data_IF_491591562757
#
_entry.id   IF_491591562757
#
_cell.length_a   1.000
_cell.length_b   1.000
_cell.length_c   1.000
_cell.angle_alpha   90.00
_cell.angle_beta   90.00
_cell.angle_gamma   90.00
#
_symmetry.space_group_name_H-M   'P 1'
#
loop_
_entity.id
_entity.type
_entity.pdbx_description
1 polymer ?
#
# COMPACT_ATOMS: atom_id res chain seq x y z
N UNK A 1 15.51 7.02 3.15
CA UNK A 1 15.77 7.90 2.43
C UNK A 1 14.74 8.37 2.17
N UNK A 2 14.58 9.71 1.88
CA UNK A 2 13.23 10.98 1.38
C UNK A 2 13.41 10.68 0.48
N UNK A 3 11.97 11.11 -0.16
CA UNK A 3 12.19 11.70 -1.43
C UNK A 3 11.43 12.66 -1.48
N UNK A 4 11.77 13.69 -2.69
CA UNK A 4 10.98 15.29 -2.98
C UNK A 4 10.86 15.48 -4.36
N UNK A 5 10.28 15.97 -4.41
CA UNK A 5 9.43 16.72 -5.55
C UNK A 5 10.03 17.91 -6.12
N UNK A 6 10.50 17.35 -7.60
CA UNK A 6 11.20 18.21 -7.98
C UNK A 6 10.17 19.11 -9.84
N UNK A 7 9.90 19.82 -9.54
CA UNK A 7 9.52 20.52 -11.54
C UNK A 7 10.63 20.87 -11.97
N UNK A 8 10.09 20.82 -13.41
CA UNK A 8 11.00 21.01 -14.54
C UNK A 8 11.34 22.75 -14.05
N UNK A 9 13.00 23.28 -14.07
CA UNK A 9 13.62 24.45 -14.22
C UNK A 9 14.38 24.27 -12.92
N UNK A 10 14.59 25.86 -12.21
CA UNK A 10 16.01 25.52 -11.17
C UNK A 10 14.95 25.28 -9.92
N UNK A 11 15.16 24.59 -8.88
CA UNK A 11 14.87 24.08 -7.93
C UNK A 11 16.27 24.59 -6.67
N UNK A 12 15.85 24.93 -5.42
CA UNK A 12 16.42 25.58 -4.60
C UNK A 12 16.46 24.49 -3.13
N UNK A 13 17.89 23.91 -2.73
CA UNK A 13 16.96 22.56 -1.84
C UNK A 13 17.89 23.29 -0.23
N UNK A 14 17.27 23.25 0.82
CA UNK A 14 17.34 23.39 2.05
C UNK A 14 18.18 22.15 2.93
N UNK A 15 19.21 21.70 3.01
CA UNK A 15 19.71 20.81 3.45
C UNK A 15 20.22 20.80 4.51
N UNK A 16 19.59 20.61 5.69
CA UNK A 16 19.91 20.32 7.27
C UNK A 16 20.72 19.43 7.10
N UNK A 17 21.94 19.27 7.51
CA UNK A 17 22.65 18.26 7.68
C UNK A 17 22.54 17.63 9.09
N UNK A 18 22.04 18.36 10.22
CA UNK A 18 22.16 17.78 11.65
C UNK A 18 20.84 17.05 11.86
N UNK A 19 20.24 17.05 10.59
CA UNK A 19 18.37 16.23 10.55
C UNK A 19 18.52 15.30 9.47
N UNK A 20 19.36 14.42 9.65
CA UNK A 20 19.78 13.34 8.56
C UNK A 20 18.92 13.17 7.39
N UNK A 21 17.45 13.41 7.65
CA UNK A 21 16.62 13.05 6.25
C UNK A 21 15.88 14.07 5.72
N UNK A 22 15.61 15.29 6.07
CA UNK A 22 15.32 16.61 5.94
C UNK A 22 15.94 17.03 4.59
N UNK A 23 15.00 17.08 3.81
CA UNK A 23 15.44 18.10 2.55
C UNK A 23 14.33 19.30 2.32
N UNK A 24 14.61 20.09 2.60
CA UNK A 24 13.55 21.03 2.36
C UNK A 24 13.26 21.80 1.33
N UNK A 25 12.21 22.13 0.59
CA UNK A 25 12.58 22.78 -0.62
C UNK A 25 12.11 24.27 -0.43
N UNK A 26 13.10 24.69 -1.13
CA UNK A 26 13.16 26.99 -0.65
C UNK A 26 11.65 27.25 -1.16
N UNK A 27 11.90 26.82 -2.77
CA UNK A 27 11.24 27.69 -3.72
C UNK A 27 9.52 26.71 -3.78
N UNK A 28 8.53 26.99 -3.90
CA UNK A 28 7.13 26.92 -4.09
C UNK A 28 6.65 25.54 -4.19
N UNK A 29 7.51 24.60 -3.97
CA UNK A 29 6.73 23.35 -4.07
C UNK A 29 6.68 22.53 -2.66
N UNK A 30 5.30 23.61 -1.84
CA UNK A 30 5.46 22.99 -0.46
C UNK A 30 4.30 21.94 -0.24
N UNK A 31 3.57 22.59 -0.71
CA UNK A 31 2.80 20.66 -1.18
C UNK A 31 2.49 19.78 -1.29
N UNK A 32 3.22 20.02 -2.35
CA UNK A 32 3.63 18.39 -3.64
C UNK A 32 4.79 17.61 -2.06
N UNK A 33 5.60 18.41 -1.54
CA UNK A 33 6.67 17.59 -0.92
C UNK A 33 5.52 16.99 0.47
N UNK A 34 5.01 18.39 1.33
CA UNK A 34 4.13 17.67 2.17
C UNK A 34 3.51 16.21 2.03
N UNK A 35 2.70 16.27 0.35
CA UNK A 35 1.99 14.77 0.08
C UNK A 35 3.05 13.39 -0.14
N UNK A 36 4.09 14.16 -0.37
CA UNK A 36 5.43 12.97 -0.34
C UNK A 36 5.95 12.08 1.11
N UNK A 37 5.96 13.46 2.01
CA UNK A 37 6.25 13.27 3.32
C UNK A 37 5.41 12.50 3.67
N UNK A 38 3.88 12.48 4.03
CA UNK A 38 3.07 11.94 4.67
C UNK A 38 2.85 10.47 4.03
N UNK A 39 2.68 10.40 2.11
CA UNK A 39 2.79 9.04 1.55
C UNK A 39 3.89 8.00 2.09
N UNK A 40 5.44 8.70 2.38
CA UNK A 40 6.86 7.71 3.26
C UNK A 40 5.94 7.52 5.00
N UNK A 41 5.14 8.24 5.39
CA UNK A 41 4.61 8.44 6.98
C UNK A 41 3.39 7.13 6.61
N UNK A 42 3.41 6.72 5.37
CA UNK A 42 1.77 5.89 5.46
C UNK A 42 2.64 4.65 5.44
N UNK A 43 3.69 4.52 4.65
CA UNK A 43 4.39 3.34 4.73
C UNK A 43 5.03 2.87 5.62
N UNK A 44 5.60 4.00 6.52
CA UNK A 44 6.45 3.23 7.81
C UNK A 44 5.32 2.94 8.79
N UNK A 45 4.69 3.70 8.98
CA UNK A 45 3.74 3.46 10.12
C UNK A 45 2.31 3.18 9.87
N UNK A 46 1.90 2.97 8.77
CA UNK A 46 0.31 2.84 8.76
C UNK A 46 -0.04 1.28 8.52
N UNK A 47 1.14 0.81 7.39
CA UNK A 47 0.78 -0.29 5.94
C UNK A 47 1.94 -1.04 6.96
N UNK A 48 2.87 -0.72 7.41
CA UNK A 48 3.98 -1.60 7.87
C UNK A 48 3.52 -1.77 9.26
N UNK A 49 2.73 -3.59 9.33
CA UNK A 49 2.25 -3.80 10.27
C UNK A 49 3.13 -4.59 10.71
N UNK A 50 4.51 -4.71 10.68
CA UNK A 50 5.56 -5.11 11.62
C UNK A 50 5.68 -3.90 12.95
N UNK A 51 5.35 -2.87 12.64
CA UNK A 51 5.89 -2.00 13.64
C UNK A 51 4.54 -1.83 14.90
N UNK A 52 3.72 -1.95 14.80
CA UNK A 52 2.12 -1.78 15.18
C UNK A 52 1.66 -2.72 15.64
N UNK A 53 1.84 -4.14 16.47
CA UNK A 53 0.98 -5.28 16.84
C UNK A 53 -0.53 -4.47 17.75
N UNK A 54 -0.72 -3.57 17.02
CA UNK A 54 -1.91 -3.06 18.02
C UNK A 54 -2.99 -2.25 17.65
N UNK A 55 -3.68 -1.45 16.65
CA UNK A 55 -4.84 -0.57 16.80
C UNK A 55 -5.41 -0.22 15.41
N UNK A 56 -4.84 -0.93 14.12
CA UNK A 56 -5.83 -0.77 13.04
C UNK A 56 -5.92 -2.18 12.56
N UNK A 57 -5.03 -2.90 12.64
CA UNK A 57 -5.23 -4.38 12.44
C UNK A 57 -5.17 -5.59 13.63
N UNK A 58 -5.63 -5.13 14.41
CA UNK A 58 -6.04 -6.29 15.54
C UNK A 58 -6.22 -7.54 14.80
N UNK A 59 -5.76 -8.22 13.93
CA UNK A 59 -5.94 -9.45 13.20
C UNK A 59 -6.36 -10.74 14.56
N UNK A 60 -7.56 -10.99 15.15
CA UNK A 60 -7.21 -12.23 16.12
C UNK A 60 -7.75 -13.56 14.91
N UNK A 61 -8.10 -14.43 15.75
CA UNK A 61 -8.15 -15.82 15.02
C UNK A 61 -9.52 -15.75 14.31
N UNK A 62 -10.31 -14.89 14.59
CA UNK A 62 -11.64 -14.42 13.93
C UNK A 62 -11.66 -13.32 12.94
N UNK A 63 -10.39 -12.79 12.29
CA UNK A 63 -10.70 -11.46 11.38
C UNK A 63 -11.25 -11.88 10.67
N UNK A 64 -12.07 -11.21 10.02
CA UNK A 64 -13.03 -11.49 9.05
C UNK A 64 -12.37 -10.70 7.44
N UNK A 65 -11.98 -11.58 6.64
CA UNK A 65 -11.08 -10.96 5.42
C UNK A 65 -12.11 -9.49 4.94
N UNK A 66 -13.28 -9.36 4.71
CA UNK A 66 -14.28 -8.44 4.31
C UNK A 66 -14.00 -7.26 5.68
N UNK A 67 -13.66 -7.39 6.53
CA UNK A 67 -13.32 -6.25 7.46
C UNK A 67 -11.95 -5.50 7.69
N UNK A 68 -11.09 -6.51 7.27
CA UNK A 68 -9.89 -5.82 6.53
C UNK A 68 -9.80 -5.04 5.12
N UNK A 69 -10.17 -5.76 4.36
CA UNK A 69 -10.77 -5.24 3.26
C UNK A 69 -11.40 -3.51 3.12
N UNK A 70 -12.42 -3.52 3.71
CA UNK A 70 -12.58 -2.42 4.04
C UNK A 70 -12.35 -1.26 5.03
N UNK A 71 -11.71 -2.11 5.57
CA UNK A 71 -10.35 -0.98 6.75
C UNK A 71 -9.59 -0.45 5.96
N UNK A 72 -8.55 -0.74 5.14
CA UNK A 72 -7.85 -0.41 4.35
C UNK A 72 -8.25 0.12 3.16
N UNK A 73 -9.69 -0.24 2.73
CA UNK A 73 -10.44 1.00 1.50
C UNK A 73 -10.58 2.26 1.65
N UNK A 74 -11.05 1.85 2.82
CA UNK A 74 -11.58 3.26 3.67
C UNK A 74 -11.05 4.37 4.28
N UNK A 75 -9.71 3.67 4.66
CA UNK A 75 -8.33 4.51 5.11
C UNK A 75 -7.63 5.22 3.70
N UNK A 76 -7.44 4.30 2.51
CA UNK A 76 -6.86 4.66 1.53
C UNK A 76 -7.88 5.75 0.87
N UNK A 77 -9.25 5.66 0.78
CA UNK A 77 -9.80 6.67 0.04
C UNK A 77 -9.94 8.02 1.12
N UNK A 78 -9.75 8.21 2.32
CA UNK A 78 -9.32 9.11 3.16
C UNK A 78 -8.39 10.14 2.60
N UNK A 79 -7.24 9.17 2.68
CA UNK A 79 -5.79 9.74 1.93
C UNK A 79 -5.93 10.15 0.57
N UNK A 80 -6.76 9.69 -0.14
CA UNK A 80 -6.83 10.00 -1.49
C UNK A 80 -7.73 11.62 -1.61
N UNK A 81 -9.07 11.49 -0.45
CA UNK A 81 -9.17 12.91 -0.47
C UNK A 81 -8.56 14.12 -0.51
N UNK A 82 -7.49 13.68 1.13
CA UNK A 82 -6.70 14.30 1.35
C UNK A 82 -5.22 15.18 -0.11
N UNK A 83 -5.13 14.33 -0.83
CA UNK A 83 -4.31 14.49 -1.79
C UNK A 83 -5.24 15.73 -2.65
N UNK A 84 -5.18 17.19 -2.24
CA UNK A 84 -5.68 18.39 -3.55
C UNK A 84 -4.62 19.47 -3.79
N UNK A 85 -5.07 20.25 -4.78
CA UNK A 85 -4.60 21.13 -4.77
C UNK A 85 -2.74 20.90 -5.16
N UNK A 86 -2.63 20.12 -5.66
CA UNK A 86 -1.12 19.56 -6.42
C UNK A 86 -1.23 19.26 -8.07
N UNK A 87 -0.67 19.47 -8.71
CA UNK A 87 -0.44 19.14 -9.88
C UNK A 87 -1.07 17.63 -10.54
N UNK A 88 -1.89 17.64 -11.27
CA UNK A 88 -2.72 16.54 -11.88
C UNK A 88 -1.95 14.88 -11.72
N UNK A 89 -0.50 15.03 -12.20
CA UNK A 89 0.38 14.15 -12.18
C UNK A 89 0.60 13.60 -11.13
N UNK A 90 1.08 14.43 -10.30
CA UNK A 90 1.51 13.74 -8.77
C UNK A 90 0.14 13.69 -8.30
N UNK A 91 -0.96 14.07 -8.34
CA UNK A 91 -1.89 13.84 -7.48
C UNK A 91 -2.73 12.19 -8.27
N UNK A 92 -2.34 11.37 -9.71
CA UNK A 92 -2.78 9.97 -10.00
C UNK A 92 -1.48 9.54 -9.20
N UNK A 93 -0.04 10.03 -9.21
CA UNK A 93 0.96 8.69 -8.80
C UNK A 93 0.48 8.75 -7.06
N UNK A 94 0.31 9.40 -6.43
CA UNK A 94 0.38 9.76 -4.83
C UNK A 94 -1.27 8.66 -4.68
N UNK A 95 -2.08 9.06 -5.20
CA UNK A 95 -3.55 8.02 -5.40
C UNK A 95 -3.43 6.56 -5.58
N UNK A 96 -2.11 6.00 -6.69
CA UNK A 96 -2.10 5.22 -6.80
C UNK A 96 -1.25 4.15 -6.08
N UNK A 97 -0.32 5.09 -5.59
CA UNK A 97 0.71 4.94 -4.41
C UNK A 97 0.09 4.63 -3.35
N UNK A 98 -1.31 5.57 -2.60
CA UNK A 98 -2.13 5.22 -1.72
C UNK A 98 -2.02 3.66 -1.68
N UNK A 99 -3.20 2.64 -2.70
CA UNK A 99 -3.47 2.07 -3.34
C UNK A 99 -2.73 0.60 -3.54
N UNK A 100 -1.87 0.76 -4.16
CA UNK A 100 -1.09 -0.05 -3.98
C UNK A 100 -0.17 0.03 -2.64
N UNK A 101 0.32 0.64 -1.69
CA UNK A 101 0.32 0.34 -0.12
C UNK A 101 -0.64 -0.57 0.38
N UNK A 102 -1.67 -0.16 0.46
CA UNK A 102 -3.07 -0.58 0.98
C UNK A 102 -3.04 -2.42 0.66
N UNK A 103 -2.61 -2.66 -0.99
CA UNK A 103 -2.71 -3.72 -1.28
C UNK A 103 -1.80 -4.72 -0.48
N UNK A 104 -0.54 -4.08 -0.57
CA UNK A 104 0.18 -4.57 0.52
C UNK A 104 -0.07 -4.53 1.35
N UNK A 105 -0.40 -3.82 1.91
CA UNK A 105 -0.76 -4.26 3.85
C UNK A 105 -2.01 -5.47 3.99
N UNK A 106 -2.83 -5.81 2.64
CA UNK A 106 -3.50 -6.49 2.34
C UNK A 106 -3.17 -8.08 2.49
N UNK A 107 -2.51 -8.31 1.47
CA UNK A 107 -1.41 -9.33 1.19
C UNK A 107 -0.71 -9.77 2.14
N UNK A 108 -0.17 -9.11 3.38
CA UNK A 108 0.74 -9.50 4.21
C UNK A 108 -0.29 -10.21 5.39
N UNK A 109 -1.40 -9.47 5.50
CA UNK A 109 -2.55 -10.35 6.00
C UNK A 109 -2.78 -11.84 5.81
N UNK A 110 -3.12 -11.46 4.76
CA UNK A 110 -3.93 -13.10 3.45
C UNK A 110 -2.88 -14.00 3.65
N UNK A 111 -1.49 -13.94 3.61
CA UNK A 111 -0.83 -14.92 4.01
C UNK A 111 -0.97 -15.87 5.12
N UNK A 112 -0.57 -14.74 6.58
CA UNK A 112 -1.02 -15.29 7.62
C UNK A 112 -2.20 -15.74 8.52
N UNK A 113 -3.53 -15.58 7.79
CA UNK A 113 -4.85 -15.84 7.94
C UNK A 113 -5.20 -16.95 7.13
N UNK A 114 -4.39 -16.76 5.77
CA UNK A 114 -5.21 -18.12 4.85
C UNK A 114 -4.71 -19.49 4.99
N UNK A 115 -4.01 -19.53 5.74
CA UNK A 115 -2.66 -20.87 6.10
C UNK A 115 -3.28 -21.44 7.47
N UNK A 116 -4.22 -20.89 8.25
CA UNK A 116 -4.82 -20.98 9.45
C UNK A 116 -6.63 -21.17 9.48
N UNK A 117 -7.37 -20.25 8.13
CA UNK A 117 -8.02 -20.80 8.00
C UNK A 117 -9.03 -21.70 7.72
N UNK A 118 -10.32 -21.89 7.94
CA UNK A 118 -11.00 -23.24 6.97
C UNK A 118 -11.09 -22.67 5.85
N UNK A 119 -12.04 -23.69 5.16
CA UNK A 119 -12.33 -23.54 3.66
C UNK A 119 -12.95 -22.14 3.50
N UNK A 120 -14.15 -21.85 4.51
CA UNK A 120 -14.96 -20.59 4.04
C UNK A 120 -14.24 -19.90 4.55
N UNK A 121 -13.51 -19.54 5.98
CA UNK A 121 -12.27 -18.72 5.46
C UNK A 121 -11.31 -18.45 4.53
N UNK A 122 -10.77 -19.43 4.06
CA UNK A 122 -9.84 -19.02 2.67
C UNK A 122 -10.74 -18.89 2.02
N UNK A 123 -11.90 -19.37 1.25
CA UNK A 123 -12.60 -18.39 0.18
C UNK A 123 -13.05 -16.75 0.64
N UNK A 124 -13.25 -16.70 2.02
CA UNK A 124 -13.37 -15.17 2.16
C UNK A 124 -12.40 -14.65 1.98
N UNK A 125 -10.88 -14.75 2.15
CA UNK A 125 -9.85 -14.29 1.75
C UNK A 125 -9.54 -13.73 0.72
N UNK A 126 -9.51 -15.11 -0.14
CA UNK A 126 -9.93 -14.49 -1.99
C UNK A 126 -10.68 -13.72 -2.31
N UNK A 127 -11.94 -14.03 -2.09
CA UNK A 127 -12.85 -12.85 -3.00
C UNK A 127 -12.43 -11.68 -2.10
N UNK A 128 -11.76 -11.26 -0.88
CA UNK A 128 -11.85 -10.14 -0.30
C UNK A 128 -10.13 -9.44 -1.42
N UNK A 129 -9.42 -10.66 -1.81
CA UNK A 129 -8.15 -10.46 -2.19
C UNK A 129 -8.15 -10.14 -3.92
N UNK A 130 -9.50 -10.79 -4.58
CA UNK A 130 -9.91 -9.89 -5.92
C UNK A 130 -10.58 -8.45 -5.44
N UNK A 131 -11.11 -8.52 -4.64
CA UNK A 131 -12.04 -7.13 -4.54
C UNK A 131 -10.65 -5.94 -4.12
N UNK A 132 -9.11 -6.03 -3.60
CA UNK A 132 -8.17 -5.10 -3.58
C UNK A 132 -7.67 -4.98 -4.60
N UNK A 133 -7.28 -6.30 -5.43
CA UNK A 133 -6.45 -5.95 -6.94
C UNK A 133 -7.41 -5.14 -7.89
N UNK A 134 -8.71 -5.30 -7.53
CA UNK A 134 -9.94 -4.53 -8.92
C UNK A 134 -9.49 -2.73 -8.15
N UNK A 135 -9.67 -2.69 -6.64
CA UNK A 135 -9.55 -1.59 -5.80
C UNK A 135 -8.24 -0.85 -6.24
N UNK A 136 -7.13 -1.67 -6.13
CA UNK A 136 -5.62 -1.43 -6.78
C UNK A 136 -5.48 -0.80 -7.55
N UNK A 137 -6.08 -1.83 -8.57
CA UNK A 137 -5.53 -1.20 -9.79
C UNK A 137 -4.72 -1.27 -10.78
N UNK A 138 -3.86 -2.23 -10.27
CA UNK A 138 -2.41 -2.37 -10.51
C UNK A 138 -1.86 -2.37 -11.86
N UNK A 139 -2.79 -2.53 -12.72
CA UNK A 139 -2.24 -2.46 -14.14
C UNK A 139 -1.98 -1.01 -14.40
N UNK A 140 -2.20 -0.02 -13.98
CA UNK A 140 -1.81 1.54 -14.09
C UNK A 140 -0.68 1.69 -14.42
N UNK A 141 -0.16 2.98 -15.29
CA UNK A 141 1.30 2.89 -15.42
C UNK A 141 1.89 3.86 -14.14
N UNK A 142 0.86 4.45 -13.43
CA UNK A 142 1.31 5.18 -12.30
C UNK A 142 1.89 3.93 -11.53
N UNK A 143 1.54 2.82 -11.05
CA UNK A 143 2.06 1.96 -10.39
C UNK A 143 3.10 1.69 -9.96
N UNK A 144 3.74 1.68 -11.41
CA UNK A 144 5.66 1.34 -11.46
C UNK A 144 6.43 2.41 -10.45
N UNK A 145 5.82 3.34 -10.05
CA UNK A 145 6.23 4.85 -9.48
C UNK A 145 6.31 4.29 -7.88
N UNK A 146 5.49 3.79 -7.52
CA UNK A 146 4.91 3.13 -6.28
C UNK A 146 6.13 2.79 -5.39
N UNK A 147 7.35 2.60 -4.35
CA UNK A 147 7.73 2.27 -3.74
C UNK A 147 7.62 0.69 -3.14
N UNK A 148 6.39 0.72 -2.92
CA UNK A 148 5.84 -1.14 -2.83
C UNK A 148 5.75 -1.86 -3.97
N UNK A 149 5.82 -1.40 -5.29
CA UNK A 149 5.17 -1.78 -6.34
C UNK A 149 5.95 -3.21 -6.82
N UNK A 150 7.14 -3.06 -6.78
CA UNK A 150 7.49 -4.83 -6.73
C UNK A 150 7.36 -5.67 -6.16
N UNK A 151 7.26 -5.14 -4.98
CA UNK A 151 6.79 -6.64 -3.45
C UNK A 151 5.56 -6.72 -3.58
N UNK A 152 4.43 -5.97 -4.45
CA UNK A 152 3.45 -6.17 -4.88
C UNK A 152 3.03 -7.61 -5.52
N UNK A 153 4.00 -6.79 -7.08
CA UNK A 153 3.95 -8.25 -7.85
C UNK A 153 4.87 -9.53 -7.38
N UNK A 154 5.53 -8.81 -6.86
CA UNK A 154 6.28 -10.69 -6.37
C UNK A 154 5.24 -11.26 -5.25
N UNK A 155 4.87 -10.44 -4.24
CA UNK A 155 3.54 -11.15 -3.96
C UNK A 155 2.73 -11.65 -4.15
N UNK A 156 2.12 -11.22 -5.30
CA UNK A 156 1.49 -11.69 -6.46
C UNK A 156 1.16 -12.86 -6.92
N UNK A 157 2.54 -13.10 -7.58
CA UNK A 157 3.19 -14.11 -8.24
C UNK A 157 2.95 -15.49 -7.25
N UNK A 158 3.36 -15.01 -5.58
CA UNK A 158 3.63 -15.88 -5.03
C UNK A 158 2.20 -16.48 -4.40
N UNK A 159 1.08 -16.07 -4.10
CA UNK A 159 -0.16 -15.95 -4.34
C UNK A 159 -0.41 -17.08 -5.50
N UNK A 160 -0.40 -16.93 -6.27
CA UNK A 160 -0.63 -17.49 -7.56
C UNK A 160 -0.38 -19.08 -7.53
N UNK A 161 0.75 -18.99 -7.04
CA UNK A 161 2.02 -20.56 -7.10
C UNK A 161 1.27 -20.95 -6.00
N UNK A 162 0.59 -20.50 -4.82
CA UNK A 162 0.22 -21.39 -3.83
C UNK A 162 -1.28 -22.04 -4.38
N UNK A 163 -1.80 -20.53 -4.34
CA UNK A 163 -3.43 -20.87 -4.61
C UNK A 163 -3.15 -22.20 -6.02
N UNK A 164 -2.09 -22.67 -6.75
CA UNK A 164 -1.90 -23.42 -7.73
C UNK A 164 -1.99 -24.50 -7.12
N UNK A 165 -0.93 -24.43 -5.80
CA UNK A 165 -0.66 -25.98 -5.10
C UNK A 165 -1.65 -26.55 -4.48
N UNK A 166 -2.33 -25.75 -3.75
CA UNK A 166 -3.43 -25.96 -3.27
C UNK A 166 -4.92 -26.47 -4.11
N UNK A 167 -4.83 -26.04 -5.44
CA UNK A 167 -6.07 -26.94 -5.99
C UNK A 167 -5.49 -28.01 -6.38
N UNK A 168 -4.03 -28.55 -6.57
CA UNK A 168 -3.62 -29.61 -7.14
C UNK A 168 -3.32 -30.26 -5.99
N UNK A 169 -3.34 -30.45 -4.73
CA UNK A 169 -3.54 -31.44 -3.72
C UNK A 169 -4.73 -31.84 -3.43
N UNK A 170 -5.50 -30.61 -3.54
CA UNK A 170 -7.41 -31.12 -3.10
C UNK A 170 -7.74 -32.02 -4.75
N UNK A 171 -7.57 -31.95 -5.54
CA UNK A 171 -8.12 -32.79 -7.02
C UNK A 171 -7.45 -34.02 -6.41
N UNK A 172 -6.67 -34.74 -5.82
CA UNK A 172 -5.81 -35.99 -5.69
C UNK A 172 -6.15 -36.67 -4.52
N UNK A 173 -7.14 -35.98 -3.87
CA UNK A 173 -7.38 -36.77 -2.69
C UNK A 173 -9.36 -37.11 -2.86
#
# INVERSE_FOLDING_TARGET
LGSIYLAPGKQTLDIDASKSNELNPVDGLTKENEILRKLADLNENVFNLRARRGDIFNVGKDTVASSVYKKLTDYATTLENEVTEVDDQLRQRAIQDIRIQALMAYMNQYFGNYRRGSETLKKEWDDAYAQMLDFANVGQAESVFSPAFADVVSNMAGIDIFMQHERRTNDDN
#
